data_IF_558343273034
#
_entry.id   IF_558343273034
#
_cell.length_a   1.000
_cell.length_b   1.000
_cell.length_c   1.000
_cell.angle_alpha   90.00
_cell.angle_beta   90.00
_cell.angle_gamma   90.00
#
_symmetry.space_group_name_H-M   'P 1'
#
loop_
_entity.id
_entity.type
_entity.pdbx_description
1 polymer ?
#
# COMPACT_ATOMS: atom_id res chain seq x y z
N UNK A 1 16.29 -15.41 -13.35
CA UNK A 1 15.09 -15.37 -12.50
C UNK A 1 15.14 -14.05 -11.34
N UNK A 2 14.03 -13.99 -11.23
CA UNK A 2 13.35 -12.69 -10.02
C UNK A 2 14.14 -13.27 -8.65
N UNK A 3 14.63 -12.09 -8.20
CA UNK A 3 14.99 -12.27 -6.27
C UNK A 3 13.69 -12.49 -5.92
N UNK A 4 12.45 -11.73 -6.21
CA UNK A 4 11.27 -11.74 -5.53
C UNK A 4 10.22 -13.64 -5.53
N UNK A 5 10.75 -13.98 -6.36
CA UNK A 5 9.86 -15.30 -6.94
C UNK A 5 8.80 -15.21 -7.85
N UNK A 6 8.85 -16.16 -7.79
CA UNK A 6 7.17 -16.18 -9.06
C UNK A 6 6.04 -17.19 -8.45
N UNK A 7 5.08 -16.43 -8.69
CA UNK A 7 3.85 -16.66 -7.65
C UNK A 7 2.87 -17.46 -9.66
N UNK A 8 2.52 -18.71 -9.89
CA UNK A 8 1.76 -19.07 -11.18
C UNK A 8 0.56 -19.60 -10.22
N UNK A 9 -0.34 -19.31 -11.44
CA UNK A 9 -2.08 -19.63 -11.26
C UNK A 9 -2.22 -20.68 -12.79
N UNK A 10 -2.24 -21.90 -12.40
CA UNK A 10 -2.34 -22.58 -13.22
C UNK A 10 -4.66 -22.75 -13.25
N UNK A 11 -5.08 -22.92 -14.01
CA UNK A 11 -6.50 -22.59 -14.24
C UNK A 11 -6.76 -23.90 -15.56
N UNK A 12 -7.66 -24.90 -14.84
CA UNK A 12 -8.10 -25.72 -15.71
C UNK A 12 -9.83 -25.65 -15.92
N UNK A 13 -10.15 -25.20 -17.33
CA UNK A 13 -11.21 -24.61 -17.60
C UNK A 13 -11.70 -26.38 -18.71
N UNK A 14 -12.69 -27.05 -18.72
CA UNK A 14 -13.79 -28.01 -19.35
C UNK A 14 -15.38 -27.15 -19.32
N UNK A 15 -16.04 -27.40 -20.47
CA UNK A 15 -17.21 -26.99 -20.51
C UNK A 15 -17.68 -25.67 -19.90
N UNK A 16 -16.98 -24.74 -20.70
CA UNK A 16 -16.78 -23.08 -19.99
C UNK A 16 -16.92 -23.25 -18.41
N UNK A 17 -16.30 -23.94 -17.68
CA UNK A 17 -16.80 -24.01 -16.23
C UNK A 17 -15.07 -24.48 -15.73
N UNK A 18 -14.57 -23.80 -14.17
CA UNK A 18 -13.29 -24.13 -13.62
C UNK A 18 -13.32 -25.39 -13.31
N UNK A 19 -12.37 -26.17 -13.55
CA UNK A 19 -12.01 -27.76 -13.15
C UNK A 19 -11.61 -27.97 -11.72
N UNK A 20 -10.27 -26.80 -11.93
CA UNK A 20 -9.01 -27.60 -11.30
C UNK A 20 -8.45 -25.89 -10.98
N UNK A 21 -7.76 -25.43 -9.90
CA UNK A 21 -6.80 -24.32 -10.15
C UNK A 21 -5.11 -25.09 -9.41
N UNK A 22 -4.50 -24.73 -10.06
CA UNK A 22 -3.34 -25.23 -9.09
C UNK A 22 -2.27 -24.10 -8.76
N UNK A 23 -1.64 -23.92 -7.66
CA UNK A 23 -0.57 -22.92 -7.08
C UNK A 23 0.64 -22.96 -7.26
N UNK A 24 1.38 -22.67 -7.50
CA UNK A 24 3.25 -22.96 -7.60
C UNK A 24 4.22 -21.52 -6.99
N UNK A 25 4.41 -21.43 -6.15
CA UNK A 25 5.27 -20.43 -5.59
C UNK A 25 6.75 -21.01 -5.43
N UNK A 26 7.58 -20.19 -6.17
CA UNK A 26 9.12 -19.94 -5.89
C UNK A 26 9.70 -19.05 -4.72
N UNK A 27 8.69 -18.19 -4.72
CA UNK A 27 8.68 -17.00 -3.89
C UNK A 27 9.75 -17.26 -2.35
N UNK A 28 10.81 -17.12 -1.98
CA UNK A 28 11.37 -17.01 -0.54
C UNK A 28 10.54 -17.12 0.70
N UNK A 29 10.45 -18.31 1.62
CA UNK A 29 9.81 -18.54 2.80
C UNK A 29 10.24 -17.69 3.88
N UNK A 30 10.42 -16.40 4.05
CA UNK A 30 10.44 -15.73 4.97
C UNK A 30 10.99 -16.36 6.61
N UNK A 31 9.64 -16.73 6.84
CA UNK A 31 9.15 -17.44 7.75
C UNK A 31 10.34 -18.49 8.36
N UNK A 32 11.07 -19.27 7.55
CA UNK A 32 12.17 -20.28 7.46
C UNK A 32 12.91 -19.49 8.13
N UNK A 33 13.75 -18.27 7.49
CA UNK A 33 14.63 -17.14 8.34
C UNK A 33 14.40 -17.12 9.61
N UNK A 34 13.19 -16.90 10.45
CA UNK A 34 12.75 -16.41 11.06
C UNK A 34 12.73 -17.74 12.61
N UNK A 35 12.45 -19.22 12.07
CA UNK A 35 12.21 -20.27 12.83
C UNK A 35 13.61 -20.61 13.84
N UNK A 36 13.36 -20.78 14.90
CA UNK A 36 14.46 -20.90 16.18
C UNK A 36 14.96 -19.43 16.67
N UNK A 37 14.94 -18.45 15.86
CA UNK A 37 15.73 -17.14 15.80
C UNK A 37 14.90 -16.99 17.42
N UNK A 38 15.69 -15.61 18.59
CA UNK A 38 15.12 -15.12 19.48
C UNK A 38 13.99 -14.01 19.31
N UNK A 39 12.94 -13.59 19.72
CA UNK A 39 12.23 -12.34 19.83
C UNK A 39 12.71 -11.33 19.65
N UNK A 40 14.17 -11.33 19.74
CA UNK A 40 15.03 -9.97 19.22
C UNK A 40 15.00 -9.93 18.45
N UNK A 41 16.28 -10.97 18.09
CA UNK A 41 16.12 -11.60 16.35
C UNK A 41 15.21 -11.09 15.50
N UNK A 42 14.06 -11.96 16.00
CA UNK A 42 12.91 -11.97 14.91
C UNK A 42 12.63 -10.49 14.56
N UNK A 43 12.49 -9.32 15.54
CA UNK A 43 11.96 -7.94 15.61
C UNK A 43 13.00 -6.98 14.44
N UNK A 44 14.55 -7.67 14.92
CA UNK A 44 15.28 -6.94 14.34
C UNK A 44 15.49 -7.48 12.54
N UNK A 45 15.16 -8.53 12.37
CA UNK A 45 15.11 -8.82 10.55
C UNK A 45 14.06 -9.19 10.22
N UNK A 46 12.56 -8.50 10.52
CA UNK A 46 11.73 -9.15 9.96
C UNK A 46 11.56 -7.48 8.90
N UNK A 47 12.01 -6.59 9.21
CA UNK A 47 11.85 -5.05 8.28
C UNK A 47 12.70 -5.25 7.27
N UNK A 48 14.29 -5.90 7.49
CA UNK A 48 14.87 -6.09 6.63
C UNK A 48 14.72 -6.79 5.74
N UNK A 49 13.52 -7.93 5.91
CA UNK A 49 13.37 -9.38 4.66
C UNK A 49 12.31 -8.68 4.22
N UNK A 50 11.11 -7.34 4.49
CA UNK A 50 10.11 -6.84 3.40
C UNK A 50 9.82 -5.20 3.18
N UNK A 51 10.86 -5.52 2.38
CA UNK A 51 11.32 -3.74 1.63
C UNK A 51 10.17 -3.11 1.34
N UNK A 52 9.19 -3.56 1.04
CA UNK A 52 7.79 -2.47 1.26
C UNK A 52 6.60 -2.59 1.75
N UNK A 53 6.83 -3.46 2.77
CA UNK A 53 5.97 -3.61 4.51
C UNK A 53 6.70 -4.10 5.54
N UNK A 54 7.84 -3.63 5.67
CA UNK A 54 9.03 -3.98 6.99
C UNK A 54 8.27 -3.46 8.28
N UNK A 55 7.84 -2.19 8.09
CA UNK A 55 7.19 -1.84 9.47
C UNK A 55 5.86 -2.83 9.94
N UNK A 56 4.98 -2.87 8.77
CA UNK A 56 3.38 -3.71 9.12
C UNK A 56 3.75 -5.38 9.52
N UNK A 57 5.06 -5.52 8.58
CA UNK A 57 5.08 -6.72 9.41
C UNK A 57 6.18 -7.12 10.64
N UNK A 58 6.94 -5.82 10.68
CA UNK A 58 8.25 -6.03 12.48
C UNK A 58 6.55 -5.73 13.12
N UNK A 59 5.52 -5.16 13.05
CA UNK A 59 4.42 -4.84 14.53
C UNK A 59 3.95 -6.35 14.05
N UNK A 60 3.40 -6.89 13.52
CA UNK A 60 2.70 -8.51 13.69
C UNK A 60 3.42 -8.90 13.80
N UNK A 61 4.82 -9.72 13.82
CA UNK A 61 5.96 -10.05 14.45
C UNK A 61 5.61 -9.55 15.59
N UNK A 62 5.91 -8.40 16.07
CA UNK A 62 5.60 -7.96 18.29
C UNK A 62 4.81 -8.58 18.83
N UNK A 63 3.35 -8.21 17.92
CA UNK A 63 1.52 -8.56 18.32
C UNK A 63 1.95 -10.34 18.40
N UNK A 64 2.45 -11.21 17.61
CA UNK A 64 2.23 -12.88 17.94
C UNK A 64 3.32 -12.92 19.22
N UNK A 65 4.63 -12.40 18.98
CA UNK A 65 5.51 -12.53 19.96
C UNK A 65 4.67 -11.91 21.16
N UNK A 66 4.31 -10.73 21.77
CA UNK A 66 3.83 -10.93 22.69
C UNK A 66 2.19 -11.55 23.28
N UNK A 67 1.38 -11.91 22.35
CA UNK A 67 0.75 -12.93 22.88
C UNK A 67 1.28 -14.48 22.96
N UNK A 68 2.31 -14.48 22.48
CA UNK A 68 2.67 -15.76 22.91
C UNK A 68 3.59 -15.81 24.12
N UNK A 69 4.15 -14.92 24.99
CA UNK A 69 4.79 -14.35 26.21
C UNK A 69 3.35 -13.69 26.79
N UNK A 70 2.11 -13.92 26.94
CA UNK A 70 1.19 -13.44 27.52
C UNK A 70 1.33 -11.35 27.37
N UNK A 71 2.04 -11.10 27.44
CA UNK A 71 2.37 -9.66 27.22
C UNK A 71 0.95 -8.90 26.66
N UNK A 72 0.46 -7.70 27.39
CA UNK A 72 -0.33 -6.50 26.90
C UNK A 72 -0.04 -5.39 26.39
N UNK A 73 0.04 -5.35 25.19
CA UNK A 73 0.27 -3.73 24.97
C UNK A 73 -0.88 -3.02 24.87
N UNK A 74 -0.37 -1.58 25.54
CA UNK A 74 -1.10 -0.26 25.96
C UNK A 74 -1.76 -0.10 24.71
N UNK A 75 -3.30 0.65 25.06
CA UNK A 75 -3.58 1.15 23.83
C UNK A 75 -3.38 1.88 23.34
N UNK A 76 -2.56 3.32 24.16
CA UNK A 76 -1.88 3.89 23.33
C UNK A 76 -0.57 3.55 22.08
N UNK A 77 -0.07 2.51 22.73
CA UNK A 77 0.89 1.87 21.97
C UNK A 77 0.32 1.40 20.79
N UNK A 78 -0.78 0.49 20.64
CA UNK A 78 -1.59 -0.20 19.56
C UNK A 78 -1.83 0.86 19.14
N UNK A 79 -2.18 2.42 19.57
CA UNK A 79 -2.56 3.40 18.27
C UNK A 79 -1.60 3.70 17.96
N UNK A 80 -0.47 3.96 18.25
CA UNK A 80 0.71 4.68 17.34
C UNK A 80 1.47 3.15 16.35
N UNK A 81 0.89 2.25 17.17
CA UNK A 81 1.75 0.99 15.58
C UNK A 81 0.33 0.88 14.71
N UNK A 82 -0.26 1.24 14.70
CA UNK A 82 -1.70 1.57 13.94
C UNK A 82 -1.79 2.59 13.02
N UNK A 83 -1.24 3.61 13.36
CA UNK A 83 -1.12 4.73 12.49
C UNK A 83 0.29 4.81 11.89
N UNK A 84 1.47 3.90 12.22
CA UNK A 84 2.70 3.45 11.66
C UNK A 84 2.43 2.77 10.31
N UNK A 85 1.32 1.51 10.27
CA UNK A 85 0.86 0.79 9.07
C UNK A 85 0.23 1.45 8.62
N UNK A 86 -0.74 2.68 9.18
CA UNK A 86 -1.40 3.42 7.98
C UNK A 86 -0.65 4.68 7.18
N UNK A 87 0.53 4.48 7.44
CA UNK A 87 1.31 5.90 7.07
C UNK A 87 2.33 5.20 6.21
N UNK A 88 2.71 3.90 6.29
CA UNK A 88 3.51 2.68 5.61
C UNK A 88 2.06 2.58 4.16
N UNK A 89 1.03 1.92 4.35
CA UNK A 89 -0.08 2.18 3.14
C UNK A 89 0.05 2.72 2.99
N UNK A 90 -0.36 4.18 2.89
CA UNK A 90 -0.53 5.66 2.22
C UNK A 90 0.79 5.92 1.32
N UNK A 91 1.91 5.90 1.97
CA UNK A 91 3.40 5.72 0.68
C UNK A 91 3.54 4.83 -0.17
N UNK A 92 2.79 3.39 0.56
CA UNK A 92 2.97 2.38 -0.54
C UNK A 92 1.31 2.72 -1.93
N UNK A 93 0.19 2.95 -1.36
CA UNK A 93 -0.74 3.68 -2.73
C UNK A 93 0.12 5.06 -3.26
N UNK A 94 0.87 5.58 -2.24
CA UNK A 94 1.47 7.22 -3.62
C UNK A 94 1.95 6.80 -4.68
N UNK A 95 3.04 5.85 -4.07
CA UNK A 95 3.94 4.95 -5.21
C UNK A 95 3.30 4.71 -6.20
N UNK A 96 2.24 3.79 -6.03
CA UNK A 96 1.83 2.93 -7.22
C UNK A 96 1.12 4.17 -8.12
N UNK A 97 0.31 4.84 -7.57
CA UNK A 97 -0.66 6.11 -8.24
C UNK A 97 0.41 7.10 -8.57
N UNK A 98 1.30 7.33 -8.37
CA UNK A 98 2.28 9.01 -8.56
C UNK A 98 3.76 8.11 -9.94
N UNK A 99 3.75 7.18 -9.59
CA UNK A 99 5.04 6.41 -10.07
C UNK A 99 4.82 5.52 -11.40
N UNK A 100 4.33 4.39 -10.38
CA UNK A 100 4.40 3.30 -11.39
C UNK A 100 3.01 3.27 -11.89
N UNK A 101 1.38 3.51 -12.00
CA UNK A 101 0.34 3.67 -12.84
C UNK A 101 0.50 4.67 -13.84
N UNK A 102 1.20 5.92 -13.40
CA UNK A 102 1.53 7.01 -15.22
C UNK A 102 2.61 6.09 -16.27
N UNK A 103 3.38 5.35 -15.63
CA UNK A 103 4.68 4.78 -15.98
C UNK A 103 3.68 3.86 -17.37
N UNK A 104 3.07 2.85 -16.41
CA UNK A 104 2.70 1.76 -17.07
C UNK A 104 1.26 2.50 -18.54
N UNK A 105 1.07 3.45 -17.86
CA UNK A 105 0.02 3.88 -19.15
C UNK A 105 0.79 4.93 -19.90
N UNK A 106 1.91 4.64 -19.91
CA UNK A 106 3.26 6.00 -20.98
C UNK A 106 2.60 7.37 -20.68
N UNK A 107 2.46 7.47 -19.31
CA UNK A 107 2.47 8.77 -18.79
C UNK A 107 3.52 9.49 -17.70
N UNK A 108 4.16 10.82 -17.42
CA UNK A 108 4.91 11.47 -16.66
C UNK A 108 4.72 10.98 -15.71
N UNK A 109 5.44 10.25 -14.81
CA UNK A 109 5.40 10.11 -12.83
C UNK A 109 5.43 11.07 -12.48
N UNK A 110 4.51 11.73 -11.64
CA UNK A 110 4.75 13.34 -10.55
C UNK A 110 5.25 12.80 -9.72
N UNK A 111 6.97 12.64 -9.87
CA UNK A 111 8.08 12.34 -8.98
C UNK A 111 8.13 13.42 -8.08
N UNK A 112 7.89 14.86 -7.85
CA UNK A 112 8.25 15.59 -7.13
C UNK A 112 6.97 16.06 -5.94
N UNK A 113 5.83 15.69 -6.62
CA UNK A 113 4.96 15.34 -5.23
C UNK A 113 5.14 14.41 -4.88
N UNK A 114 5.50 13.16 -5.64
CA UNK A 114 5.43 12.05 -4.67
C UNK A 114 6.79 12.27 -3.67
N UNK A 115 7.89 12.79 -3.96
CA UNK A 115 9.20 13.06 -2.87
C UNK A 115 8.63 13.62 -2.13
N UNK A 116 8.15 14.51 -2.35
CA UNK A 116 7.36 15.50 -1.14
C UNK A 116 6.54 14.73 -0.05
N UNK A 117 5.50 14.01 -0.84
CA UNK A 117 4.30 13.56 0.43
C UNK A 117 4.88 11.94 1.16
N UNK A 118 5.97 11.32 0.10
CA UNK A 118 6.86 10.52 0.74
C UNK A 118 7.66 10.90 2.37
N UNK A 119 8.36 11.83 1.99
CA UNK A 119 9.47 12.73 2.73
C UNK A 119 8.55 12.76 3.91
N UNK A 120 7.00 13.44 4.06
CA UNK A 120 6.24 13.90 5.15
C UNK A 120 5.61 12.70 5.95
N UNK A 121 5.23 11.33 4.92
CA UNK A 121 4.76 10.44 5.37
C UNK A 121 5.61 9.67 6.61
N UNK A 122 7.05 9.28 6.28
CA UNK A 122 7.84 8.89 6.79
C UNK A 122 8.18 9.42 8.14
N UNK A 123 8.63 10.82 8.03
CA UNK A 123 8.36 12.01 9.06
C UNK A 123 7.37 11.53 10.33
N UNK A 124 6.24 11.84 9.86
CA UNK A 124 5.10 11.29 10.86
C UNK A 124 4.67 10.05 11.50
N UNK A 125 5.45 8.92 10.52
CA UNK A 125 5.41 7.79 10.99
C UNK A 125 6.66 7.38 12.27
N UNK A 126 7.86 7.60 12.13
CA UNK A 126 8.92 8.07 12.99
C UNK A 126 8.10 8.72 14.31
N UNK A 127 7.65 10.07 14.53
CA UNK A 127 6.95 10.12 15.59
C UNK A 127 5.61 9.48 16.13
N UNK A 128 5.05 9.31 14.96
CA UNK A 128 3.69 8.60 14.55
C UNK A 128 2.36 9.01 16.34
N UNK A 129 2.83 10.45 16.32
CA UNK A 129 2.04 11.19 17.13
C UNK A 129 0.58 11.42 16.45
N UNK A 130 -0.38 11.61 17.40
CA UNK A 130 -1.88 11.64 16.96
C UNK A 130 -2.12 12.85 16.07
N UNK A 131 -1.76 13.97 16.52
CA UNK A 131 -1.82 15.39 15.83
C UNK A 131 -0.41 15.66 15.00
N UNK A 132 0.37 15.52 14.46
CA UNK A 132 0.82 15.31 13.38
C UNK A 132 0.45 14.65 12.26
N UNK A 133 -0.53 13.14 12.50
CA UNK A 133 -0.92 12.39 11.79
C UNK A 133 -2.15 13.24 11.14
N UNK A 134 -2.57 13.58 12.11
CA UNK A 134 -3.98 14.32 11.81
C UNK A 134 -3.72 15.50 10.82
N UNK A 135 -3.16 16.17 10.93
CA UNK A 135 -2.62 17.35 10.49
C UNK A 135 -2.17 16.97 9.27
N UNK A 136 -1.08 16.24 8.85
CA UNK A 136 -1.09 15.18 7.43
C UNK A 136 -1.81 14.71 6.24
N UNK A 137 -3.01 13.76 7.76
CA UNK A 137 -4.12 13.63 6.58
C UNK A 137 -4.91 14.64 6.34
N UNK A 138 -5.45 15.61 7.09
CA UNK A 138 -5.90 16.40 6.39
C UNK A 138 -5.48 17.86 5.23
N UNK A 139 -3.60 17.77 5.24
CA UNK A 139 -3.45 18.41 4.18
C UNK A 139 -2.89 17.54 2.74
N UNK A 140 -3.10 15.87 3.08
CA UNK A 140 -3.26 15.01 1.95
C UNK A 140 -4.70 15.31 1.07
N UNK A 141 -5.47 15.25 2.57
CA UNK A 141 -7.08 15.75 1.70
C UNK A 141 -7.08 16.92 0.97
N UNK A 142 -7.20 17.78 1.55
CA UNK A 142 -6.53 18.97 0.50
C UNK A 142 -5.89 18.82 -0.74
N UNK A 143 -4.77 18.23 -0.54
CA UNK A 143 -3.75 17.91 -2.08
C UNK A 143 -5.06 16.79 -3.12
N UNK A 144 -5.07 15.76 -2.21
CA UNK A 144 -6.30 15.09 -3.50
C UNK A 144 -7.38 15.96 -4.16
N UNK A 145 -8.50 16.96 -3.20
CA UNK A 145 -9.51 17.76 -3.74
C UNK A 145 -8.95 18.82 -4.45
N UNK A 146 -7.88 19.61 -4.17
CA UNK A 146 -7.38 20.01 -5.09
C UNK A 146 -6.47 20.08 -6.59
N UNK A 147 -5.80 19.27 -6.49
CA UNK A 147 -4.76 18.84 -7.72
C UNK A 147 -4.68 17.40 -7.92
N UNK A 148 -4.89 16.54 -6.85
CA UNK A 148 -4.44 15.00 -7.62
C UNK A 148 -5.86 14.77 -8.22
N UNK A 149 -7.31 14.71 -7.65
CA UNK A 149 -7.89 13.92 -7.97
C UNK A 149 -9.19 14.79 -8.86
N UNK A 150 -10.33 14.76 -9.44
CA UNK A 150 -10.86 15.49 -10.50
C UNK A 150 -12.55 16.21 -9.67
N UNK A 151 -12.38 14.89 -8.31
CA UNK A 151 -13.77 15.45 -7.40
C UNK A 151 -13.25 15.24 -6.15
N UNK A 152 -13.66 15.83 -5.04
CA UNK A 152 -13.42 16.13 -4.04
C UNK A 152 -13.55 14.42 -3.38
N UNK A 153 -12.12 13.97 -3.00
CA UNK A 153 -12.35 12.75 -1.77
C UNK A 153 -13.27 12.40 -1.52
N UNK A 154 -14.01 12.74 -0.79
CA UNK A 154 -15.19 11.90 -0.44
C UNK A 154 -16.23 11.37 -1.17
N UNK A 155 -16.19 12.43 -2.12
CA UNK A 155 -17.80 12.41 -3.13
C UNK A 155 -16.70 11.38 -4.34
N UNK A 156 -15.45 11.24 -4.50
CA UNK A 156 -14.63 10.42 -5.29
C UNK A 156 -15.21 8.23 -4.81
N UNK A 157 -15.25 9.10 -2.96
CA UNK A 157 -15.21 7.36 -2.43
C UNK A 157 -16.95 7.16 -2.64
N UNK A 158 -17.60 7.77 -2.96
CA UNK A 158 -18.83 7.68 -2.78
C UNK A 158 -19.41 6.91 -4.32
N UNK A 159 -18.84 7.30 -5.57
CA UNK A 159 -19.11 6.57 -6.62
C UNK A 159 -19.36 5.38 -7.05
N UNK A 160 -20.36 4.60 -7.53
CA UNK A 160 -20.96 3.59 -7.75
C UNK A 160 -20.54 2.76 -9.32
N UNK A 161 -20.47 3.89 -9.75
CA UNK A 161 -20.51 3.75 -11.16
C UNK A 161 -19.08 4.07 -12.06
N UNK A 162 -18.32 3.34 -12.54
CA UNK A 162 -17.03 3.29 -13.46
C UNK A 162 -17.40 4.22 -14.51
N UNK A 163 -18.18 5.04 -15.20
CA UNK A 163 -18.88 5.51 -16.21
C UNK A 163 -18.31 7.06 -15.79
N UNK A 164 -19.03 7.55 -14.04
CA UNK A 164 -18.38 8.48 -13.25
C UNK A 164 -17.20 8.71 -13.39
N UNK A 165 -16.14 8.10 -12.93
CA UNK A 165 -15.22 8.03 -12.48
C UNK A 165 -14.30 8.41 -13.46
N UNK A 166 -14.52 7.97 -15.26
CA UNK A 166 -14.07 8.22 -16.22
C UNK A 166 -14.03 9.77 -16.67
N UNK A 167 -15.81 10.27 -16.49
CA UNK A 167 -15.82 10.93 -17.31
C UNK A 167 -15.09 12.78 -16.65
N UNK A 168 -14.22 13.15 -17.85
CA UNK A 168 -12.73 13.92 -17.71
C UNK A 168 -13.00 14.96 -17.20
N UNK A 169 -12.61 14.88 -15.58
CA UNK A 169 -12.08 16.07 -14.92
C UNK A 169 -10.73 16.54 -15.83
N UNK A 170 -10.45 17.10 -16.56
CA UNK A 170 -9.85 17.52 -17.68
C UNK A 170 -8.42 18.35 -16.98
N UNK A 171 -8.42 18.75 -16.00
CA UNK A 171 -7.89 19.80 -15.39
C UNK A 171 -7.14 19.32 -14.20
N UNK A 172 -6.86 18.12 -13.55
CA UNK A 172 -6.18 17.69 -12.67
C UNK A 172 -5.18 16.35 -13.01
N UNK A 173 -4.29 16.41 -11.94
CA UNK A 173 -3.06 16.12 -12.16
C UNK A 173 -3.34 14.16 -12.75
N UNK A 174 -3.98 14.04 -12.21
CA UNK A 174 -4.68 12.45 -12.71
C UNK A 174 -6.00 12.35 -13.90
N UNK A 175 -6.14 13.44 -14.57
CA UNK A 175 -6.94 13.55 -15.55
C UNK A 175 -6.49 12.56 -16.73
N UNK A 176 -5.37 13.17 -17.16
CA UNK A 176 -4.50 11.93 -18.06
C UNK A 176 -4.91 10.98 -18.02
N UNK A 177 -4.38 10.06 -16.51
CA UNK A 177 -4.29 8.65 -16.27
C UNK A 177 -5.69 8.48 -15.98
N UNK A 178 -6.96 8.77 -15.70
CA UNK A 178 -8.36 8.00 -15.74
C UNK A 178 -8.92 7.89 -17.90
N UNK A 179 -8.51 9.07 -18.49
CA UNK A 179 -8.54 9.54 -19.56
C UNK A 179 -8.08 7.68 -20.17
N UNK A 180 -6.53 7.46 -19.79
CA UNK A 180 -5.89 6.21 -20.46
C UNK A 180 -6.30 4.95 -19.89
N UNK A 181 -7.16 4.72 -18.96
CA UNK A 181 -7.85 3.81 -18.58
C UNK A 181 -8.81 3.55 -18.89
N UNK A 182 -9.78 4.53 -19.59
CA UNK A 182 -10.64 4.23 -20.24
C UNK A 182 -10.74 3.51 -21.72
N UNK A 183 -9.47 3.99 -21.81
CA UNK A 183 -9.34 3.12 -23.14
C UNK A 183 -8.63 1.74 -23.75
N UNK A 184 -8.79 1.27 -22.53
CA UNK A 184 -8.40 -0.27 -22.17
C UNK A 184 -9.58 -1.22 -22.02
N UNK A 185 -11.21 -0.57 -22.14
CA UNK A 185 -12.23 -1.08 -22.16
C UNK A 185 -13.17 -1.21 -23.41
N UNK A 186 -12.09 -0.59 -24.53
CA UNK A 186 -12.43 -0.52 -25.71
C UNK A 186 -11.92 -1.43 -26.77
#
# INVERSE_FOLDING_TARGET
MSVAGELSIGVRVADGEVRAVELASTRPQASRVLAGRTPADVARLVPMLFSLCGHAQQIAASVAIEAAIGEHTPDSERDKRTRRVRLEAIQEHLWRLMLDWPALLSLPPLRDAFARWYRRCAAAREEAEAGCCRQLASELVDYCDRTLLPLPLAQWLELDDDAALLEPAAAREWGPMLQALSAFDA
#
